data_IF_375628382433
#
_entry.id   IF_375628382433
#
_cell.length_a   1.000
_cell.length_b   1.000
_cell.length_c   1.000
_cell.angle_alpha   90.00
_cell.angle_beta   90.00
_cell.angle_gamma   90.00
#
_symmetry.space_group_name_H-M   'P 1'
#
loop_
_entity.id
_entity.type
_entity.pdbx_description
1 polymer ?
#
# COMPACT_ATOMS: atom_id res chain seq x y z
N UNK A 1 9.44 -9.64 15.99
CA UNK A 1 8.18 -9.27 15.76
C UNK A 1 8.19 -7.84 17.01
N UNK A 2 7.45 -6.71 16.30
CA UNK A 2 7.59 -5.44 17.43
C UNK A 2 6.47 -6.03 18.81
N UNK A 3 5.42 -6.99 18.57
CA UNK A 3 4.71 -7.80 19.65
C UNK A 3 3.83 -6.24 20.30
N UNK A 4 3.34 -6.25 21.07
CA UNK A 4 2.81 -5.49 22.12
C UNK A 4 3.06 -4.67 22.23
N UNK A 5 4.13 -4.26 21.73
CA UNK A 5 5.09 -2.39 21.93
C UNK A 5 4.42 -2.02 20.67
N UNK A 6 3.80 -2.31 19.56
CA UNK A 6 3.09 -1.57 18.53
C UNK A 6 1.63 -1.95 18.27
N UNK A 7 0.84 -1.39 17.84
CA UNK A 7 -0.39 -1.22 16.80
C UNK A 7 -0.15 -1.40 15.51
N UNK A 8 -0.04 -1.94 14.41
CA UNK A 8 0.61 -2.02 13.06
C UNK A 8 -1.04 -2.24 11.89
N UNK A 9 -1.13 -1.02 11.14
CA UNK A 9 -2.68 -0.69 10.30
C UNK A 9 -1.16 -1.23 9.06
N UNK A 10 -2.48 -1.72 8.14
CA UNK A 10 -1.74 -1.68 6.65
C UNK A 10 -2.95 -1.13 5.80
N UNK A 11 -2.26 0.49 5.25
CA UNK A 11 -3.17 1.36 4.56
C UNK A 11 -3.13 0.96 2.61
N UNK A 12 -3.77 -0.03 2.41
CA UNK A 12 -4.51 0.01 1.00
C UNK A 12 -5.28 -0.36 0.06
N UNK A 13 -5.69 -0.75 -0.87
CA UNK A 13 -6.63 -1.32 -1.29
C UNK A 13 -6.78 -2.72 -1.98
N UNK A 14 -7.52 -3.41 -1.88
CA UNK A 14 -7.76 -4.83 -2.17
C UNK A 14 -9.17 -5.06 -3.13
N UNK A 15 -8.94 -6.10 -4.01
CA UNK A 15 -10.61 -6.32 -4.18
C UNK A 15 -11.23 -7.00 -3.58
N UNK A 16 -12.66 -7.80 -4.43
CA UNK A 16 -13.34 -8.25 -3.75
C UNK A 16 -13.43 -9.88 -3.46
N UNK A 17 -12.37 -10.36 -3.96
CA UNK A 17 -12.14 -11.53 -4.49
C UNK A 17 -11.00 -12.60 -3.88
N UNK A 18 -11.30 -13.94 -4.00
CA UNK A 18 -10.56 -14.50 -3.17
C UNK A 18 -9.00 -14.54 -2.60
N UNK A 19 -7.98 -14.05 -3.86
CA UNK A 19 -6.73 -13.76 -3.00
C UNK A 19 -7.14 -12.40 -2.14
N UNK A 20 -7.31 -11.16 -2.02
CA UNK A 20 -8.01 -10.39 -1.53
C UNK A 20 -8.53 -10.68 -0.10
N UNK A 21 -8.82 -11.43 -0.16
CA UNK A 21 -9.72 -12.53 1.65
C UNK A 21 -8.51 -13.62 2.05
N UNK A 22 -7.66 -14.29 1.38
CA UNK A 22 -6.51 -14.70 1.38
C UNK A 22 -5.76 -13.59 2.18
N UNK A 23 -5.42 -12.33 1.50
CA UNK A 23 -4.60 -11.36 1.73
C UNK A 23 -4.64 -10.79 3.68
N UNK A 24 -6.16 -10.19 3.62
CA UNK A 24 -6.27 -10.14 4.94
C UNK A 24 -6.72 -10.90 6.17
N UNK A 25 -6.96 -12.25 5.58
CA UNK A 25 -6.55 -13.18 6.69
C UNK A 25 -5.34 -13.60 7.41
N UNK A 26 -4.52 -14.07 5.91
CA UNK A 26 -3.07 -13.62 6.41
C UNK A 26 -2.54 -12.60 7.48
N UNK A 27 -3.00 -11.57 7.27
CA UNK A 27 -3.02 -10.38 8.01
C UNK A 27 -3.08 -9.94 9.36
N UNK A 28 -4.40 -10.05 9.28
CA UNK A 28 -4.87 -10.44 10.79
C UNK A 28 -4.26 -11.26 11.95
N UNK A 29 -4.09 -12.32 11.12
CA UNK A 29 -2.99 -13.98 11.67
C UNK A 29 -1.82 -12.92 12.31
N UNK A 30 -1.15 -12.40 11.57
CA UNK A 30 0.16 -11.75 11.89
C UNK A 30 -0.38 -10.50 13.02
N UNK A 31 -1.34 -10.00 13.28
CA UNK A 31 -2.00 -9.13 14.01
C UNK A 31 -1.92 -7.63 13.54
N UNK A 32 -1.89 -7.75 12.09
CA UNK A 32 -1.83 -6.28 11.40
C UNK A 32 -3.13 -5.91 11.25
N UNK A 33 -3.51 -4.75 11.55
CA UNK A 33 -4.66 -3.73 11.61
C UNK A 33 -5.64 -3.56 9.53
N UNK A 34 -6.65 -4.14 9.92
CA UNK A 34 -7.30 -4.26 8.23
C UNK A 34 -7.91 -2.67 8.55
N UNK A 35 -8.19 -2.10 9.43
CA UNK A 35 -9.50 -1.06 9.35
C UNK A 35 -8.99 -0.06 8.66
N UNK A 36 -7.58 0.31 7.73
CA UNK A 36 -7.47 1.19 6.81
C UNK A 36 -7.55 0.41 5.01
N UNK A 37 -7.76 -1.02 5.41
CA UNK A 37 -7.31 -1.74 3.40
C UNK A 37 -9.00 -1.35 3.01
N UNK A 38 -8.80 -1.03 2.26
CA UNK A 38 -10.54 -0.64 1.45
C UNK A 38 -10.41 -1.62 0.52
N UNK A 39 -11.78 -1.87 -0.08
CA UNK A 39 -12.34 -3.18 -0.17
C UNK A 39 -12.80 -2.42 -1.72
N UNK A 40 -12.54 -3.39 -3.18
CA UNK A 40 -13.33 -2.46 -4.24
C UNK A 40 -13.71 -3.17 -5.11
N UNK A 41 -14.93 -3.35 -5.21
CA UNK A 41 -16.10 -4.07 -6.00
C UNK A 41 -15.07 -4.11 -7.34
N UNK A 42 -15.18 -5.63 -7.63
CA UNK A 42 -14.79 -5.85 -8.98
C UNK A 42 -13.06 -5.28 -9.91
N UNK A 43 -12.62 -5.18 -8.62
CA UNK A 43 -11.22 -5.02 -8.76
C UNK A 43 -10.34 -6.23 -8.19
N UNK A 44 -8.88 -6.60 -8.34
CA UNK A 44 -8.17 -7.43 -7.89
C UNK A 44 -6.86 -6.98 -7.47
N UNK A 45 -5.97 -7.95 -6.85
CA UNK A 45 -4.82 -7.57 -6.43
C UNK A 45 -3.62 -7.49 -7.32
N UNK A 46 -2.74 -6.60 -6.85
CA UNK A 46 -1.51 -6.88 -8.21
C UNK A 46 -1.34 -8.11 -7.88
N UNK A 47 -0.37 -8.89 -9.22
CA UNK A 47 0.13 -10.24 -9.00
C UNK A 47 1.51 -10.27 -9.38
N UNK A 48 2.35 -10.71 -9.07
CA UNK A 48 3.75 -10.84 -9.65
C UNK A 48 3.82 -12.89 -9.94
N UNK A 49 4.72 -13.11 -10.58
CA UNK A 49 5.14 -14.84 -11.08
C UNK A 49 6.40 -14.81 -10.98
N UNK A 50 7.75 -15.71 -10.27
CA UNK A 50 8.95 -15.81 -9.77
C UNK A 50 9.25 -16.91 -10.53
N UNK A 51 10.16 -17.14 -11.39
CA UNK A 51 10.67 -17.84 -12.47
C UNK A 51 11.69 -18.44 -11.80
N UNK A 52 12.42 -19.47 -11.33
CA UNK A 52 13.69 -19.75 -11.17
C UNK A 52 13.93 -20.83 -11.88
N UNK A 53 15.30 -20.63 -12.61
CA UNK A 53 15.86 -21.30 -13.87
C UNK A 53 16.59 -22.53 -13.05
N UNK A 54 17.38 -23.50 -13.79
CA UNK A 54 17.81 -24.44 -13.35
C UNK A 54 19.48 -24.16 -12.45
N UNK A 55 19.79 -22.69 -12.80
CA UNK A 55 21.17 -22.23 -12.00
C UNK A 55 20.41 -21.25 -10.97
N UNK A 56 19.31 -21.53 -10.49
CA UNK A 56 18.72 -20.27 -9.51
C UNK A 56 18.32 -18.69 -9.99
N UNK A 57 18.77 -18.65 -11.16
CA UNK A 57 18.59 -17.08 -11.33
C UNK A 57 17.21 -16.93 -11.17
N UNK A 58 16.82 -15.74 -10.66
CA UNK A 58 15.39 -14.90 -10.75
C UNK A 58 14.93 -14.50 -11.12
N UNK A 59 14.17 -14.59 -12.50
CA UNK A 59 12.93 -13.88 -13.23
C UNK A 59 11.43 -13.18 -12.80
N UNK A 60 11.52 -11.69 -12.86
CA UNK A 60 9.81 -11.45 -11.87
C UNK A 60 8.65 -10.84 -13.25
N UNK A 61 8.13 -11.69 -13.27
CA UNK A 61 6.72 -11.28 -14.39
C UNK A 61 5.87 -11.16 -13.81
N UNK A 62 5.08 -9.35 -13.99
CA UNK A 62 4.30 -8.81 -13.34
C UNK A 62 3.05 -8.28 -13.85
N UNK A 63 1.89 -8.53 -13.35
CA UNK A 63 0.28 -8.19 -13.75
C UNK A 63 -0.30 -7.42 -12.61
N UNK A 64 0.28 -6.09 -12.63
CA UNK A 64 0.36 -5.40 -11.24
C UNK A 64 -0.73 -3.98 -12.09
N UNK A 65 -0.68 -3.19 -13.22
CA UNK A 65 -1.19 -2.50 -13.86
C UNK A 65 -2.87 -2.04 -13.62
N UNK A 66 -3.92 -3.08 -13.21
CA UNK A 66 -5.05 -2.82 -12.44
C UNK A 66 -5.05 -2.93 -11.40
N UNK A 67 -3.91 -3.24 -11.09
CA UNK A 67 -4.40 -3.51 -9.36
C UNK A 67 -4.86 -2.63 -8.19
N UNK A 68 -5.97 -2.73 -7.40
CA UNK A 68 -6.71 -2.26 -7.18
C UNK A 68 -6.27 -0.83 -6.22
N UNK A 69 -4.86 -1.17 -5.16
CA UNK A 69 -3.93 -0.07 -4.95
C UNK A 69 -3.72 0.99 -5.63
N UNK A 70 -3.67 1.10 -6.99
CA UNK A 70 -3.52 2.65 -7.75
C UNK A 70 -5.09 3.27 -7.32
N UNK A 71 -5.94 2.74 -7.06
CA UNK A 71 -7.34 3.96 -7.25
C UNK A 71 -7.05 4.20 -5.52
N UNK A 72 -6.29 3.90 -4.25
CA UNK A 72 -6.37 3.98 -3.36
C UNK A 72 -7.02 4.96 -2.30
N UNK A 73 -6.38 6.01 -3.20
CA UNK A 73 -6.96 7.23 -2.40
C UNK A 73 -7.93 7.80 -3.60
N UNK A 74 -8.51 7.13 -4.23
CA UNK A 74 -9.38 8.29 -5.04
C UNK A 74 -10.71 8.20 -5.09
N UNK A 75 -11.07 7.30 -4.39
CA UNK A 75 -12.56 7.33 -3.64
C UNK A 75 -13.65 8.04 -2.72
N UNK A 76 -14.42 8.28 -2.32
CA UNK A 76 -14.63 8.96 -1.37
C UNK A 76 -14.78 8.08 0.05
N UNK A 77 -14.78 7.08 -0.30
CA UNK A 77 -14.35 6.18 1.13
C UNK A 77 -12.75 6.58 1.71
N UNK A 78 -11.76 7.24 0.87
CA UNK A 78 -10.51 7.03 0.89
C UNK A 78 -10.20 8.06 2.23
N UNK A 79 -11.43 9.02 2.50
CA UNK A 79 -11.48 10.49 2.87
C UNK A 79 -11.38 10.14 4.37
N UNK A 80 -12.08 9.31 5.23
CA UNK A 80 -12.21 8.97 6.55
C UNK A 80 -10.60 8.40 6.65
N UNK A 81 -10.16 7.22 5.76
CA UNK A 81 -8.85 7.31 6.01
C UNK A 81 -7.47 8.04 5.91
N UNK A 82 -7.42 8.57 4.99
CA UNK A 82 -6.73 10.25 4.75
C UNK A 82 -6.41 10.86 6.06
N UNK A 83 -7.61 11.03 6.39
CA UNK A 83 -7.86 11.72 7.76
C UNK A 83 -7.57 10.92 9.21
N UNK A 84 -7.85 9.78 9.27
CA UNK A 84 -6.80 8.91 10.19
C UNK A 84 -5.11 9.16 10.43
N UNK A 85 -4.58 9.47 8.82
CA UNK A 85 -3.32 9.42 9.37
C UNK A 85 -2.71 10.05 9.81
N UNK A 86 -3.45 11.31 10.20
CA UNK A 86 -3.25 12.05 11.52
C UNK A 86 -3.04 11.55 12.90
N UNK A 87 -3.39 10.28 13.07
CA UNK A 87 -3.70 9.92 14.64
C UNK A 87 -2.35 9.04 14.73
N UNK A 88 -1.95 8.83 13.63
CA UNK A 88 -0.85 8.04 14.08
C UNK A 88 0.17 7.94 14.56
N UNK A 89 1.43 7.54 15.19
CA UNK A 89 2.98 7.92 15.92
C UNK A 89 3.69 7.99 15.04
N UNK A 90 3.61 7.10 13.61
CA UNK A 90 4.82 7.02 12.39
C UNK A 90 3.51 6.20 11.45
N UNK A 91 3.94 7.37 10.18
CA UNK A 91 3.99 6.79 8.85
C UNK A 91 4.70 6.45 7.76
N UNK A 92 5.48 5.35 7.50
CA UNK A 92 5.95 4.45 6.82
C UNK A 92 5.50 4.26 5.30
N UNK A 93 5.90 4.96 4.12
CA UNK A 93 5.68 4.37 2.71
C UNK A 93 6.98 4.29 2.07
N UNK A 94 6.81 3.84 0.73
CA UNK A 94 8.45 3.55 -0.18
C UNK A 94 7.79 4.32 -1.10
N UNK A 95 9.12 4.68 -2.28
CA UNK A 95 9.08 5.10 -3.40
C UNK A 95 7.85 4.13 -4.31
N UNK A 96 7.86 2.70 -4.25
CA UNK A 96 6.88 1.62 -4.72
C UNK A 96 5.32 2.46 -4.64
N UNK A 97 5.26 2.67 -3.09
CA UNK A 97 3.84 2.97 -2.56
C UNK A 97 3.38 4.64 -3.62
N UNK A 98 4.22 5.06 -3.58
CA UNK A 98 4.05 6.66 -4.76
C UNK A 98 4.26 6.35 -6.05
N UNK A 99 4.78 5.12 -6.62
CA UNK A 99 4.95 4.94 -8.08
C UNK A 99 3.81 3.96 -8.67
N UNK A 100 3.04 3.56 -7.80
CA UNK A 100 2.02 2.47 -7.81
C UNK A 100 0.61 3.33 -8.32
N UNK A 101 0.79 4.33 -7.01
CA UNK A 101 -0.42 5.63 -6.88
C UNK A 101 -0.32 6.11 -8.67
N UNK A 102 -1.99 6.84 -9.17
CA UNK A 102 -2.26 7.33 -9.83
C UNK A 102 -1.73 8.75 -9.54
N UNK A 103 -1.49 9.75 -10.32
CA UNK A 103 -0.85 11.08 -10.04
C UNK A 103 -2.40 11.83 -8.67
N UNK A 104 -3.70 11.79 -8.88
CA UNK A 104 -4.56 12.39 -7.97
C UNK A 104 -4.01 11.84 -6.31
N UNK A 105 -4.05 10.85 -6.68
CA UNK A 105 -4.43 9.72 -5.01
C UNK A 105 -3.00 10.02 -4.40
N UNK A 106 -1.57 10.12 -5.16
CA UNK A 106 -0.45 10.48 -4.74
C UNK A 106 -0.22 11.53 -4.10
N UNK A 107 -1.02 12.78 -5.10
CA UNK A 107 -0.69 14.17 -4.16
C UNK A 107 -1.84 14.21 -3.40
N UNK A 108 -2.97 13.39 -2.70
CA UNK A 108 -3.91 13.72 -1.78
C UNK A 108 -3.25 12.57 -0.94
N UNK A 109 -2.41 11.43 -0.66
CA UNK A 109 -1.65 10.76 0.29
C UNK A 109 -0.34 12.00 0.68
N UNK A 110 0.44 12.61 -0.37
CA UNK A 110 1.26 14.15 0.02
C UNK A 110 0.51 14.90 1.06
N UNK A 111 -0.60 15.63 0.39
CA UNK A 111 -1.36 16.56 1.34
C UNK A 111 -1.70 15.70 2.77
N UNK A 112 -1.97 14.83 2.89
CA UNK A 112 -2.24 14.44 3.99
C UNK A 112 -0.78 14.01 5.39
N UNK A 113 -0.10 13.56 4.60
CA UNK A 113 1.20 12.98 5.26
C UNK A 113 1.83 14.81 5.52
N UNK A 114 1.60 16.04 4.78
CA UNK A 114 1.79 17.30 5.09
C UNK A 114 0.99 17.41 6.29
N UNK A 115 -0.54 17.40 6.22
CA UNK A 115 -1.13 17.65 7.67
C UNK A 115 -1.06 16.62 8.97
N UNK A 116 -0.22 15.51 8.89
CA UNK A 116 0.00 14.22 9.57
C UNK A 116 1.25 15.01 10.25
N UNK A 117 2.13 15.48 9.73
CA UNK A 117 3.73 16.32 10.02
C UNK A 117 3.03 17.39 10.52
N UNK A 118 2.30 18.06 10.40
CA UNK A 118 2.18 19.44 11.48
C UNK A 118 1.19 18.93 12.83
N UNK A 119 1.20 17.99 12.98
CA UNK A 119 0.25 17.19 13.90
C UNK A 119 1.65 16.50 14.82
N UNK A 120 2.86 16.33 14.63
CA UNK A 120 3.90 15.72 15.10
C UNK A 120 4.08 13.96 14.75
N UNK A 121 3.34 14.17 13.90
CA UNK A 121 3.52 12.07 13.42
C UNK A 121 4.16 12.39 12.67
N UNK A 122 5.45 11.19 13.02
CA UNK A 122 6.89 10.91 12.06
C UNK A 122 6.60 10.68 10.60
N UNK A 123 7.00 10.82 9.72
CA UNK A 123 6.93 10.41 8.72
C UNK A 123 8.29 9.45 8.18
N UNK A 124 8.54 7.86 8.14
CA UNK A 124 9.35 7.51 7.25
C UNK A 124 9.74 7.03 6.07
N UNK A 125 10.17 7.62 4.88
CA UNK A 125 9.87 7.30 3.85
C UNK A 125 11.18 6.24 3.26
N UNK A 126 11.16 5.19 2.59
CA UNK A 126 11.93 4.26 1.98
C UNK A 126 11.95 4.30 0.61
N UNK A 127 13.30 4.52 0.06
CA UNK A 127 13.37 4.94 -1.58
C UNK A 127 12.95 4.25 -2.10
N UNK A 128 13.23 2.84 -1.81
CA UNK A 128 13.06 1.31 -2.72
C UNK A 128 12.90 1.90 -4.29
N UNK A 129 14.01 1.99 -4.76
CA UNK A 129 13.65 2.79 -6.59
C UNK A 129 13.63 1.35 -7.39
N UNK A 130 12.42 1.42 -8.15
CA UNK A 130 11.95 0.73 -9.09
C UNK A 130 11.60 1.65 -10.46
N UNK A 131 12.47 1.48 -11.51
CA UNK A 131 12.64 2.74 -12.59
C UNK A 131 11.44 2.14 -13.16
N UNK A 132 11.37 0.88 -14.14
CA UNK A 132 10.19 0.09 -14.52
C UNK A 132 8.65 0.62 -13.85
N UNK A 133 9.01 1.31 -13.01
CA UNK A 133 7.30 1.87 -12.22
C UNK A 133 6.93 3.36 -12.33
N UNK A 134 8.03 4.51 -12.93
CA UNK A 134 8.08 5.55 -13.50
C UNK A 134 8.23 5.71 -15.21
N UNK A 135 6.93 6.77 -14.84
CA UNK A 135 6.93 7.16 -16.52
C UNK A 135 7.93 7.77 -17.38
N UNK A 136 8.69 8.52 -16.53
CA UNK A 136 9.94 8.99 -16.93
C UNK A 136 10.99 8.83 -15.65
N UNK A 137 12.55 9.17 -15.78
CA UNK A 137 13.48 9.18 -15.13
C UNK A 137 13.99 10.79 -15.11
#
# INVERSE_FOLDING_TARGET
MLGERAKVDYVTALGDDSFSDAMCRAWADEGIGLGKVQRMPGRLPGLYCIQTDASGERRFLYWRNEAAVRDCFMTPAAEPILAALASYDVLYFSGITLAVLGEQGRARLLEALGRARLRGVRVAFDNNYRPRLWASV
#
